data_IF_875467000504
#
_entry.id   IF_875467000504
#
_cell.length_a   1.000
_cell.length_b   1.000
_cell.length_c   1.000
_cell.angle_alpha   90.00
_cell.angle_beta   90.00
_cell.angle_gamma   90.00
#
_symmetry.space_group_name_H-M   'P 1'
#
loop_
_entity.id
_entity.type
_entity.pdbx_description
1 polymer ?
#
# COMPACT_ATOMS: atom_id res chain seq x y z
N UNK A 1 -20.93 -26.32 2.12
CA UNK A 1 -21.96 -25.09 1.64
C UNK A 1 -21.24 -24.21 1.63
N UNK A 2 -22.18 -23.16 0.31
CA UNK A 2 -20.78 -21.67 0.04
C UNK A 2 -21.72 -20.61 2.01
N UNK A 3 -20.82 -20.49 2.41
CA UNK A 3 -20.77 -19.30 3.03
C UNK A 3 -21.38 -17.80 2.23
N UNK A 4 -22.55 -17.42 2.74
CA UNK A 4 -22.46 -16.21 2.06
C UNK A 4 -21.44 -14.81 2.35
N UNK A 5 -20.54 -15.48 3.80
CA UNK A 5 -19.77 -14.30 4.06
C UNK A 5 -18.45 -14.36 3.29
N UNK A 6 -18.46 -15.47 2.89
CA UNK A 6 -17.07 -16.30 2.12
C UNK A 6 -17.10 -15.46 0.61
N UNK A 7 -16.52 -14.89 0.29
CA UNK A 7 -16.13 -14.69 -1.45
C UNK A 7 -16.45 -15.87 -2.25
N UNK A 8 -17.27 -16.08 -3.25
CA UNK A 8 -17.24 -17.03 -4.26
C UNK A 8 -15.88 -17.66 -5.06
N UNK A 9 -14.63 -16.91 -5.30
CA UNK A 9 -13.29 -17.13 -5.53
C UNK A 9 -12.95 -17.50 -4.57
N UNK A 10 -12.89 -16.98 -3.07
CA UNK A 10 -12.13 -18.24 -1.90
C UNK A 10 -13.20 -19.07 -1.83
N UNK A 11 -14.52 -18.96 -1.89
CA UNK A 11 -15.15 -20.16 -1.39
C UNK A 11 -14.55 -21.37 -2.86
N UNK A 12 -14.74 -21.26 -3.82
CA UNK A 12 -14.00 -21.97 -5.02
C UNK A 12 -12.51 -22.36 -4.79
N UNK A 13 -11.82 -21.42 -4.33
CA UNK A 13 -10.12 -21.94 -3.86
C UNK A 13 -10.31 -22.72 -2.70
N UNK A 14 -11.24 -23.12 -2.10
CA UNK A 14 -11.34 -24.18 -1.10
C UNK A 14 -12.09 -25.33 -1.21
N UNK A 15 -13.20 -25.06 -2.01
CA UNK A 15 -13.35 -26.24 -2.87
C UNK A 15 -12.80 -27.37 -3.51
N UNK A 16 -11.28 -26.53 -4.22
CA UNK A 16 -11.13 -27.85 -5.02
C UNK A 16 -9.88 -28.25 -4.58
N UNK A 17 -9.09 -29.45 -5.09
CA UNK A 17 -7.99 -30.34 -5.02
C UNK A 17 -6.90 -29.61 -4.76
N UNK A 18 -5.63 -29.45 -4.01
CA UNK A 18 -4.56 -28.52 -3.88
C UNK A 18 -4.01 -28.63 -5.60
N UNK A 19 -3.89 -29.63 -6.35
CA UNK A 19 -3.43 -29.64 -7.78
C UNK A 19 -4.35 -29.24 -8.99
N UNK A 20 -5.15 -28.76 -8.72
CA UNK A 20 -6.64 -28.11 -9.11
C UNK A 20 -6.38 -26.99 -9.22
N UNK A 21 -5.75 -26.29 -7.52
CA UNK A 21 -5.98 -24.72 -7.31
C UNK A 21 -4.22 -24.14 -7.76
N UNK A 22 -3.41 -25.16 -7.86
CA UNK A 22 -1.91 -24.83 -8.42
C UNK A 22 -1.81 -24.87 -9.90
N UNK A 23 -2.82 -25.13 -10.39
CA UNK A 23 -3.24 -24.73 -11.89
C UNK A 23 -3.76 -23.59 -11.99
N UNK A 24 -3.85 -22.68 -11.47
CA UNK A 24 -4.84 -21.60 -11.53
C UNK A 24 -4.13 -20.44 -10.70
N UNK A 25 -3.23 -19.85 -10.96
CA UNK A 25 -2.86 -18.61 -10.53
C UNK A 25 -4.09 -17.64 -9.62
N UNK A 26 -5.25 -17.48 -10.07
CA UNK A 26 -6.90 -16.83 -9.24
C UNK A 26 -6.67 -17.83 -8.37
N UNK A 27 -6.65 -18.89 -8.06
CA UNK A 27 -7.65 -19.72 -7.42
C UNK A 27 -6.55 -19.98 -6.08
N UNK A 28 -5.05 -19.88 -6.44
CA UNK A 28 -3.56 -19.88 -5.71
C UNK A 28 -3.30 -18.87 -4.84
N UNK A 29 -3.60 -17.98 -5.42
CA UNK A 29 -3.42 -16.54 -4.64
C UNK A 29 -3.74 -16.45 -3.43
N UNK A 30 -3.10 -16.02 -2.51
CA UNK A 30 -3.36 -15.64 -1.35
C UNK A 30 -3.21 -17.14 -0.49
N UNK A 31 -2.90 -18.09 -0.82
CA UNK A 31 -2.76 -19.74 -0.15
C UNK A 31 -1.05 -19.48 -0.28
N UNK A 32 -0.24 -20.05 0.86
CA UNK A 32 0.81 -20.31 0.79
C UNK A 32 1.21 -22.10 1.16
N UNK A 33 1.59 -22.92 -0.21
CA UNK A 33 1.82 -24.26 -0.30
C UNK A 33 2.98 -24.89 0.92
N UNK A 34 4.03 -23.90 1.43
CA UNK A 34 4.58 -24.04 2.39
C UNK A 34 4.45 -24.12 3.49
N UNK A 35 3.48 -23.06 3.80
CA UNK A 35 3.41 -23.30 5.40
C UNK A 35 1.63 -23.52 5.31
N UNK A 36 1.39 -23.88 4.26
CA UNK A 36 -0.55 -24.28 4.21
C UNK A 36 -1.02 -22.88 5.33
N UNK A 37 -0.63 -21.85 5.05
CA UNK A 37 -1.44 -20.72 5.38
C UNK A 37 -2.19 -19.70 4.19
N UNK A 38 -3.43 -19.36 5.01
CA UNK A 38 -4.39 -18.33 3.76
C UNK A 38 -3.93 -17.00 4.03
N UNK A 39 -3.60 -16.09 3.63
CA UNK A 39 -3.78 -14.65 3.84
C UNK A 39 -5.11 -14.29 2.83
N UNK A 40 -6.20 -13.90 3.83
CA UNK A 40 -7.65 -13.34 4.16
C UNK A 40 -7.64 -12.11 4.36
N UNK A 41 -8.86 -11.03 3.91
CA UNK A 41 -9.22 -9.75 4.07
C UNK A 41 -10.17 -9.96 4.37
N UNK A 42 -10.43 -9.63 6.01
CA UNK A 42 -11.83 -9.39 6.83
C UNK A 42 -12.34 -8.06 7.21
N UNK A 43 -13.82 -7.87 6.80
CA UNK A 43 -14.50 -6.55 7.42
C UNK A 43 -15.08 -7.15 8.65
N UNK A 44 -14.99 -6.31 9.48
CA UNK A 44 -16.22 -6.63 10.66
C UNK A 44 -16.69 -5.46 11.49
N UNK A 45 -17.55 -5.87 12.08
CA UNK A 45 -18.69 -4.92 12.76
C UNK A 45 -18.49 -4.49 13.44
N UNK A 46 -17.59 -4.49 14.60
CA UNK A 46 -17.16 -3.90 16.39
C UNK A 46 -15.66 -2.45 16.12
N UNK A 47 -15.44 -2.35 17.66
CA UNK A 47 -14.14 -2.13 18.07
C UNK A 47 -13.26 -3.04 17.61
N UNK A 48 -11.87 -2.86 17.20
CA UNK A 48 -10.44 -3.54 16.98
C UNK A 48 -10.55 -4.47 18.42
N UNK A 49 -10.53 -3.76 19.85
CA UNK A 49 -10.63 -4.32 20.66
C UNK A 49 -11.56 -5.96 21.06
N UNK A 50 -12.67 -5.36 20.82
CA UNK A 50 -13.65 -6.59 20.84
C UNK A 50 -13.54 -7.55 19.82
N UNK A 51 -13.28 -7.10 18.47
CA UNK A 51 -12.88 -7.88 17.54
C UNK A 51 -11.68 -8.91 17.60
N UNK A 52 -10.09 -8.50 18.38
CA UNK A 52 -9.04 -8.75 18.74
C UNK A 52 -9.73 -10.02 20.13
N UNK A 53 -10.23 -9.31 20.82
CA UNK A 53 -11.04 -10.87 21.75
C UNK A 53 -11.69 -11.96 21.39
N UNK A 54 -12.27 -11.69 20.01
CA UNK A 54 -12.74 -13.49 19.05
C UNK A 54 -11.65 -13.92 19.11
N UNK A 55 -10.85 -13.38 18.13
CA UNK A 55 -9.46 -13.73 17.07
C UNK A 55 -8.69 -14.49 18.49
N UNK A 56 -8.72 -13.95 19.71
CA UNK A 56 -7.72 -15.05 20.55
C UNK A 56 -8.37 -16.44 20.85
N UNK A 57 -9.29 -16.66 20.32
CA UNK A 57 -9.79 -18.08 20.96
C UNK A 57 -9.61 -18.94 19.48
N UNK A 58 -8.30 -18.32 17.95
CA UNK A 58 -8.01 -19.03 17.55
C UNK A 58 -6.91 -19.18 17.56
N UNK A 59 -6.11 -20.79 17.68
CA UNK A 59 -4.72 -21.07 17.20
C UNK A 59 -4.33 -20.77 15.65
N UNK A 60 -2.97 -20.46 15.40
CA UNK A 60 -2.53 -20.98 13.99
C UNK A 60 -2.99 -19.23 13.14
N UNK A 61 -2.61 -18.30 13.90
CA UNK A 61 -3.55 -17.14 13.63
C UNK A 61 -2.40 -15.67 13.70
N UNK A 62 -2.34 -14.82 12.40
CA UNK A 62 -1.59 -13.88 12.91
C UNK A 62 -2.53 -12.40 11.88
N UNK A 63 -2.51 -11.26 12.69
CA UNK A 63 -3.18 -10.40 12.60
C UNK A 63 -2.45 -8.94 12.17
N UNK A 64 -2.96 -8.41 10.40
CA UNK A 64 -2.41 -7.05 10.66
C UNK A 64 -3.60 -6.27 10.80
N UNK A 65 -3.73 -5.26 11.40
CA UNK A 65 -5.17 -4.03 11.60
C UNK A 65 -5.17 -3.34 10.90
N UNK A 66 -5.94 -2.40 10.12
CA UNK A 66 -6.10 -1.76 8.79
C UNK A 66 -7.30 -0.80 9.25
N UNK A 67 -7.31 0.25 8.85
CA UNK A 67 -8.45 1.45 9.28
C UNK A 67 -9.56 1.13 8.53
N UNK A 68 -11.05 1.52 9.07
CA UNK A 68 -12.56 1.39 8.30
C UNK A 68 -12.56 0.18 9.04
N UNK A 69 -12.56 -0.77 10.15
CA UNK A 69 -12.88 -1.98 10.53
C UNK A 69 -12.89 -3.26 9.40
N UNK A 70 -11.07 -3.37 8.74
CA UNK A 70 -10.70 -4.32 8.26
C UNK A 70 -9.23 -4.49 9.27
N UNK A 71 -8.92 -5.78 8.74
CA UNK A 71 -8.13 -6.57 8.65
C UNK A 71 -7.73 -7.66 7.82
N UNK A 72 -6.45 -7.32 7.87
CA UNK A 72 -5.78 -8.80 6.78
C UNK A 72 -5.63 -10.00 7.99
N UNK A 73 -5.66 -11.08 7.68
CA UNK A 73 -5.21 -12.13 8.76
C UNK A 73 -4.78 -13.72 7.97
N UNK A 74 -4.03 -13.87 8.59
CA UNK A 74 -2.83 -15.43 8.33
C UNK A 74 -3.16 -16.06 8.77
N UNK A 75 -3.89 -17.16 8.23
CA UNK A 75 -4.52 -18.26 9.07
C UNK A 75 -4.82 -19.64 8.44
N UNK A 76 -4.77 -20.93 9.10
CA UNK A 76 -4.94 -21.95 8.36
C UNK A 76 -6.73 -22.37 7.84
N UNK A 77 -7.02 -23.26 7.43
CA UNK A 77 -8.12 -22.98 6.40
C UNK A 77 -9.25 -23.62 6.83
N UNK A 78 -9.01 -24.16 8.13
CA UNK A 78 -10.11 -24.64 8.85
C UNK A 78 -10.75 -23.24 9.72
N UNK A 79 -9.39 -22.49 10.05
CA UNK A 79 -10.22 -21.22 10.66
C UNK A 79 -10.88 -20.34 9.80
N UNK A 80 -10.75 -20.29 8.70
CA UNK A 80 -11.61 -19.21 7.98
C UNK A 80 -13.29 -19.91 7.79
N UNK A 81 -13.71 -21.24 7.70
CA UNK A 81 -15.14 -21.49 7.70
C UNK A 81 -15.63 -20.65 9.42
N UNK A 82 -14.67 -21.09 10.42
CA UNK A 82 -15.16 -20.83 12.11
C UNK A 82 -15.16 -19.03 11.80
N UNK A 83 -13.89 -18.89 11.13
CA UNK A 83 -14.42 -17.18 10.99
C UNK A 83 -15.83 -16.62 10.93
N UNK A 84 -16.17 -17.61 9.27
CA UNK A 84 -17.50 -17.00 8.47
C UNK A 84 -19.07 -17.21 9.58
N UNK A 85 -18.43 -17.47 10.55
CA UNK A 85 -19.87 -18.18 11.47
C UNK A 85 -19.94 -17.38 12.43
N UNK A 86 -18.75 -16.17 12.95
CA UNK A 86 -18.53 -15.49 13.44
C UNK A 86 -19.45 -14.32 13.39
N UNK A 87 -20.04 -13.60 14.65
CA UNK A 87 -21.51 -13.09 14.41
C UNK A 87 -20.43 -11.03 13.93
N UNK A 88 -19.41 -11.11 14.74
CA UNK A 88 -18.94 -9.90 13.92
C UNK A 88 -18.04 -9.82 13.21
N UNK A 89 -17.85 -10.74 11.77
CA UNK A 89 -17.30 -11.27 10.70
C UNK A 89 -18.42 -10.37 9.75
N UNK A 90 -18.26 -9.48 9.03
CA UNK A 90 -19.09 -9.45 8.07
C UNK A 90 -18.92 -9.43 6.33
N UNK A 91 -17.70 -9.93 6.44
CA UNK A 91 -17.10 -10.25 5.07
C UNK A 91 -15.66 -11.03 4.72
N UNK A 92 -15.41 -12.00 4.15
CA UNK A 92 -14.01 -12.24 4.27
C UNK A 92 -13.85 -12.11 2.47
N UNK A 93 -12.56 -12.07 2.07
CA UNK A 93 -12.12 -12.18 0.89
C UNK A 93 -11.24 -12.83 0.62
N UNK A 94 -10.86 -13.36 -0.22
CA UNK A 94 -9.06 -13.47 -0.51
C UNK A 94 -8.26 -12.45 -1.42
N UNK A 95 -7.10 -12.04 -1.72
CA UNK A 95 -6.16 -11.30 -1.73
C UNK A 95 -6.25 -11.43 -3.28
N UNK A 96 -6.19 -10.67 -4.25
CA UNK A 96 -6.44 -10.66 -6.02
C UNK A 96 -4.99 -9.70 -6.08
N UNK A 97 -4.30 -10.29 -7.66
CA UNK A 97 -3.11 -9.73 -8.32
C UNK A 97 -3.34 -8.42 -8.78
N UNK A 98 -2.46 -7.55 -8.16
CA UNK A 98 -2.79 -5.75 -9.05
C UNK A 98 -1.63 -6.04 -10.30
N UNK A 99 -1.49 -5.37 -11.10
CA UNK A 99 -1.11 -4.79 -11.89
C UNK A 99 0.00 -3.37 -12.46
N UNK A 100 0.81 -3.51 -13.17
CA UNK A 100 0.90 -2.15 -13.35
C UNK A 100 -0.22 -1.37 -14.29
N UNK A 101 -0.56 -0.14 -13.93
CA UNK A 101 -0.78 0.67 -15.15
C UNK A 101 0.17 1.06 -15.98
N UNK A 102 -0.07 1.10 -17.36
CA UNK A 102 0.67 1.95 -17.96
C UNK A 102 0.56 3.74 -18.06
N UNK A 103 0.63 4.36 -17.06
CA UNK A 103 0.51 5.65 -17.37
C UNK A 103 0.93 6.59 -18.26
N UNK A 104 0.22 6.53 -19.34
CA UNK A 104 0.77 7.67 -20.71
C UNK A 104 0.76 9.02 -20.06
N UNK A 105 1.50 9.67 -19.46
CA UNK A 105 2.22 11.00 -18.85
C UNK A 105 2.34 12.17 -19.66
N UNK A 106 0.61 12.44 -19.80
CA UNK A 106 0.89 13.96 -20.58
C UNK A 106 1.53 14.70 -21.70
N UNK A 107 0.74 14.49 -22.96
CA UNK A 107 0.60 15.15 -23.42
C UNK A 107 -0.65 16.07 -23.90
N UNK A 108 -1.81 15.90 -22.31
CA UNK A 108 -3.21 16.14 -22.89
C UNK A 108 -4.10 16.51 -21.45
N UNK A 109 -3.29 16.90 -20.66
CA UNK A 109 -3.84 17.82 -19.58
C UNK A 109 -2.95 19.13 -19.48
N UNK A 110 -4.31 20.05 -19.49
CA UNK A 110 -4.17 22.06 -19.17
C UNK A 110 -3.87 22.83 -18.26
N UNK A 111 -2.56 21.60 -16.98
CA UNK A 111 -2.37 21.58 -15.92
C UNK A 111 -1.49 22.98 -16.26
N UNK A 112 -1.16 23.50 -16.97
CA UNK A 112 -0.14 25.03 -17.76
C UNK A 112 -1.48 26.28 -17.73
N UNK A 113 -2.48 25.90 -17.46
CA UNK A 113 -3.21 27.05 -17.64
C UNK A 113 -3.57 27.24 -16.16
N UNK A 114 -3.44 26.47 -15.33
CA UNK A 114 -3.60 26.21 -13.99
C UNK A 114 -2.75 27.67 -13.55
N UNK A 115 -1.25 26.84 -13.49
CA UNK A 115 -0.11 27.20 -13.03
C UNK A 115 0.07 28.14 -13.32
N UNK A 116 -0.28 29.06 -14.68
CA UNK A 116 0.20 30.66 -14.86
C UNK A 116 -0.93 31.19 -14.48
N UNK A 117 -2.00 31.30 -13.92
CA UNK A 117 -2.53 31.89 -12.83
C UNK A 117 -2.14 32.38 -11.86
N UNK A 118 -1.18 33.14 -11.22
CA UNK A 118 -0.18 33.24 -10.15
C UNK A 118 -1.15 34.16 -8.70
N UNK A 119 -2.26 34.19 -9.40
CA UNK A 119 -3.16 34.67 -8.45
C UNK A 119 -3.80 33.55 -7.29
N UNK A 120 -3.73 32.69 -7.30
CA UNK A 120 -4.42 31.43 -6.62
C UNK A 120 -3.30 30.28 -5.67
N UNK A 121 -2.17 30.58 -6.33
CA UNK A 121 -0.26 30.25 -6.07
C UNK A 121 -1.08 28.74 -5.65
N UNK A 122 -1.27 27.72 -5.89
CA UNK A 122 -1.68 26.55 -5.13
C UNK A 122 -0.36 25.77 -6.01
N UNK A 123 0.33 25.58 -5.05
CA UNK A 123 2.07 24.52 -5.26
C UNK A 123 1.82 23.76 -4.37
N UNK A 124 0.86 23.11 -3.38
CA UNK A 124 0.58 22.35 -2.83
C UNK A 124 1.33 22.29 -1.30
N UNK A 125 1.94 23.24 -0.83
CA UNK A 125 1.99 23.62 0.57
C UNK A 125 1.37 23.04 1.43
N UNK A 126 1.96 22.69 2.43
CA UNK A 126 1.21 21.99 3.37
C UNK A 126 0.51 21.02 3.45
N UNK A 127 0.17 20.10 2.15
CA UNK A 127 -0.37 19.06 1.56
C UNK A 127 1.06 18.09 1.36
N UNK A 128 0.23 16.71 2.01
CA UNK A 128 1.32 15.22 1.11
C UNK A 128 0.77 15.34 -0.35
N UNK A 129 1.59 14.59 -0.81
CA UNK A 129 1.70 14.06 -2.01
C UNK A 129 2.27 12.53 -1.77
N UNK A 130 0.99 11.51 -1.29
CA UNK A 130 1.44 9.95 -1.30
C UNK A 130 1.40 9.55 -2.69
N UNK A 131 2.19 8.74 -2.69
CA UNK A 131 2.74 7.43 -3.69
C UNK A 131 3.14 6.25 -3.90
N UNK A 132 2.20 5.32 -4.54
CA UNK A 132 2.72 3.94 -4.40
C UNK A 132 2.94 3.32 -5.62
N UNK A 133 3.90 3.05 -5.55
CA UNK A 133 4.54 2.64 -6.99
C UNK A 133 5.63 1.68 -7.18
N UNK A 134 6.38 1.55 -8.11
CA UNK A 134 7.56 1.08 -7.98
C UNK A 134 9.03 0.91 -7.48
N UNK A 135 8.91 2.26 -6.74
CA UNK A 135 10.32 2.87 -5.80
C UNK A 135 10.28 4.04 -6.54
N UNK A 136 11.61 5.00 -5.77
CA UNK A 136 11.62 6.53 -6.31
C UNK A 136 13.07 6.58 -6.45
N UNK A 137 13.80 7.01 -6.81
CA UNK A 137 15.15 7.78 -7.31
C UNK A 137 14.91 8.90 -6.18
N UNK A 138 15.35 8.69 -4.73
CA UNK A 138 15.29 9.65 -3.86
C UNK A 138 16.18 10.62 -3.73
N UNK A 139 17.29 10.43 -4.55
CA UNK A 139 18.65 11.20 -4.85
C UNK A 139 18.34 12.35 -5.75
N UNK A 140 17.06 12.09 -6.47
CA UNK A 140 17.21 12.91 -7.83
C UNK A 140 16.81 14.81 -7.24
N UNK A 141 17.43 15.27 -7.45
CA UNK A 141 17.52 17.47 -7.24
C UNK A 141 15.38 17.93 -7.56
N UNK A 142 14.61 16.64 -8.08
CA UNK A 142 13.25 16.78 -8.52
C UNK A 142 12.65 16.94 -7.10
N UNK A 143 13.18 15.87 -5.89
CA UNK A 143 12.71 15.93 -4.77
C UNK A 143 13.20 16.22 -3.40
N UNK A 144 14.26 17.30 -3.99
CA UNK A 144 15.18 18.53 -2.76
C UNK A 144 14.24 19.22 -2.74
N UNK A 145 14.37 20.19 -1.20
CA UNK A 145 14.18 21.16 -0.93
C UNK A 145 15.50 22.73 -1.39
N UNK A 146 14.82 24.00 -1.75
CA UNK A 146 16.26 24.38 -2.16
C UNK A 146 17.47 24.39 -1.42
N UNK A 147 17.31 24.37 -0.36
CA UNK A 147 18.81 24.00 0.80
C UNK A 147 19.13 22.52 0.90
N UNK A 148 18.72 21.66 0.00
CA UNK A 148 19.03 20.53 -0.51
C UNK A 148 19.14 19.53 0.40
N UNK A 149 18.15 19.59 1.31
CA UNK A 149 17.35 18.39 1.89
C UNK A 149 16.55 18.03 1.37
N UNK A 150 15.40 16.59 1.51
CA UNK A 150 14.77 15.72 0.70
C UNK A 150 13.37 16.47 0.80
N UNK A 151 12.59 16.71 0.04
CA UNK A 151 10.75 16.53 0.63
C UNK A 151 10.01 15.19 0.89
N UNK A 152 10.86 14.53 1.10
CA UNK A 152 10.32 13.32 1.44
C UNK A 152 10.19 12.79 3.01
N UNK A 153 8.94 12.78 3.22
CA UNK A 153 8.88 12.72 4.82
C UNK A 153 9.14 11.08 5.00
N UNK A 154 8.79 10.20 4.17
CA UNK A 154 8.95 8.97 4.41
C UNK A 154 8.91 8.06 3.26
N UNK A 155 9.58 6.87 2.77
CA UNK A 155 9.53 5.99 2.45
C UNK A 155 9.57 4.35 3.16
N UNK A 156 8.16 3.81 2.89
CA UNK A 156 8.15 2.44 2.66
C UNK A 156 8.49 1.06 1.77
N UNK A 157 9.96 0.77 2.12
CA UNK A 157 9.45 -0.48 0.81
C UNK A 157 9.56 -1.99 1.39
N UNK A 158 8.41 -2.11 0.97
CA UNK A 158 7.62 -3.17 1.31
C UNK A 158 8.58 -4.38 0.78
N UNK A 159 9.75 -4.64 0.12
CA UNK A 159 10.60 -5.36 -0.36
C UNK A 159 11.26 -5.25 0.67
N UNK A 160 11.92 -4.72 1.67
CA UNK A 160 13.43 -4.49 1.73
C UNK A 160 12.75 -5.41 3.20
N UNK A 161 14.18 -6.23 3.87
CA UNK A 161 13.63 -7.02 4.58
C UNK A 161 14.58 -6.16 6.04
N UNK A 162 14.42 -5.64 6.68
CA UNK A 162 14.89 -4.42 8.14
C UNK A 162 15.99 -5.75 8.88
N UNK A 163 17.47 -5.17 8.13
CA UNK A 163 18.03 -5.33 9.30
C UNK A 163 18.37 -4.40 10.88
N UNK A 164 17.43 -3.34 11.16
CA UNK A 164 18.13 -2.41 11.87
C UNK A 164 16.22 -2.47 12.91
N UNK A 165 15.03 -2.80 12.92
CA UNK A 165 14.16 -3.08 13.28
C UNK A 165 12.99 -1.99 12.77
N UNK A 166 13.27 -2.05 11.70
CA UNK A 166 12.12 -0.55 11.03
C UNK A 166 11.42 -1.20 10.19
N UNK A 167 10.44 -2.07 10.83
CA UNK A 167 9.51 -2.82 10.61
C UNK A 167 8.24 -1.85 10.65
N UNK A 168 7.12 -1.29 9.79
CA UNK A 168 6.20 -0.79 10.29
C UNK A 168 5.29 -1.86 11.20
N UNK A 169 3.94 -1.65 11.65
CA UNK A 169 2.85 -1.95 12.27
C UNK A 169 2.76 -3.25 11.59
N UNK A 170 2.60 -3.41 10.14
CA UNK A 170 2.46 -4.45 9.36
C UNK A 170 3.12 -5.71 9.30
N UNK A 171 4.76 -5.52 9.96
CA UNK A 171 5.08 -6.79 10.15
C UNK A 171 6.19 -6.97 9.41
N UNK A 172 6.14 -6.19 8.49
CA UNK A 172 7.04 -6.30 7.12
C UNK A 172 7.62 -5.57 6.35
N UNK A 173 8.87 -5.06 5.52
CA UNK A 173 9.10 -4.13 4.78
C UNK A 173 10.08 -3.43 5.84
N UNK A 174 10.63 -2.00 5.30
CA UNK A 174 11.32 -1.00 6.37
C UNK A 174 10.72 0.20 5.79
N UNK A 175 10.57 1.03 6.72
CA UNK A 175 10.56 2.41 6.97
C UNK A 175 11.49 2.83 6.73
N UNK A 176 11.67 4.24 6.05
CA UNK A 176 13.08 4.89 5.97
C UNK A 176 12.34 6.21 5.94
N UNK A 177 12.83 6.94 7.40
CA UNK A 177 12.36 8.30 7.90
C UNK A 177 13.00 9.66 6.32
N UNK A 178 13.09 10.43 6.50
CA UNK A 178 13.54 12.01 6.59
C UNK A 178 14.85 11.94 6.53
N UNK A 179 15.30 12.10 8.03
CA UNK A 179 16.14 11.91 8.13
C UNK A 179 17.34 10.40 7.53
N UNK A 180 16.81 9.63 7.68
CA UNK A 180 17.28 8.20 6.77
C UNK A 180 17.98 8.81 5.86
N UNK A 181 16.67 9.67 4.96
CA UNK A 181 17.15 9.84 3.74
C UNK A 181 18.11 11.08 3.88
N UNK A 182 17.94 11.80 4.32
CA UNK A 182 19.10 13.28 4.05
C UNK A 182 20.39 12.65 4.89
N UNK A 183 20.76 11.97 5.29
CA UNK A 183 21.77 11.20 5.76
C UNK A 183 21.95 10.28 4.61
N UNK A 184 21.84 9.65 4.17
CA UNK A 184 21.85 8.99 2.78
C UNK A 184 22.62 9.70 1.55
N UNK A 185 21.84 11.32 1.53
CA UNK A 185 22.03 12.60 0.49
C UNK A 185 23.42 12.59 0.77
N UNK A 186 23.70 12.85 1.90
CA UNK A 186 24.53 13.49 2.47
C UNK A 186 26.03 12.27 2.27
N UNK A 187 26.07 11.54 2.71
CA UNK A 187 27.00 10.00 2.47
C UNK A 187 27.20 9.68 0.92
N UNK A 188 26.41 9.99 -0.13
CA UNK A 188 26.19 9.66 -1.60
C UNK A 188 27.49 10.69 -1.91
N UNK A 189 27.36 11.90 -1.58
CA UNK A 189 28.66 12.94 -1.60
C UNK A 189 29.91 12.96 -1.32
N UNK A 190 29.80 12.03 -0.50
CA UNK A 190 31.41 11.38 -0.03
C UNK A 190 32.31 10.02 -1.01
N UNK A 191 32.75 10.52 -1.66
CA UNK A 191 33.00 8.89 -2.56
C UNK A 191 33.54 7.97 -1.86
N UNK A 192 32.72 6.91 -1.54
CA UNK A 192 32.89 5.93 -1.07
C UNK A 192 32.15 5.49 0.29
N UNK A 193 31.16 6.09 0.47
CA UNK A 193 30.39 6.01 2.01
C UNK A 193 29.17 5.68 1.34
N UNK A 194 28.74 4.03 1.65
CA UNK A 194 27.55 3.82 1.76
C UNK A 194 27.44 2.94 3.64
N UNK A 195 26.88 3.10 4.24
CA UNK A 195 26.57 2.28 5.44
C UNK A 195 26.09 0.82 5.50
N UNK A 196 25.29 0.95 4.26
CA UNK A 196 24.47 -0.51 4.04
C UNK A 196 23.42 -0.66 4.46
N UNK A 197 22.59 0.76 5.17
CA UNK A 197 21.38 0.83 5.99
C UNK A 197 20.36 1.28 5.25
N UNK A 198 20.53 2.18 4.30
CA UNK A 198 19.76 2.41 3.13
C UNK A 198 19.91 2.43 1.73
N UNK A 199 18.28 1.36 1.19
CA UNK A 199 18.55 1.14 0.36
C UNK A 199 17.59 0.69 -0.21
N UNK A 200 16.88 2.10 -1.12
CA UNK A 200 15.63 1.91 -1.81
C UNK A 200 15.99 2.27 -3.43
N UNK A 201 15.72 1.62 -4.25
CA UNK A 201 15.67 2.00 -5.78
C UNK A 201 14.27 1.84 -6.46
N UNK A 202 14.17 2.45 -7.24
CA UNK A 202 13.61 1.99 -8.38
C UNK A 202 13.79 1.40 -9.90
N UNK A 203 12.92 0.29 -9.67
CA UNK A 203 13.87 -0.82 -10.31
C UNK A 203 13.48 -0.38 -11.92
N UNK A 204 12.02 0.41 -12.04
CA UNK A 204 11.73 0.10 -13.32
C UNK A 204 11.80 1.72 -13.96
N UNK A 205 12.03 3.07 -13.06
CA UNK A 205 11.85 4.11 -13.20
C UNK A 205 10.23 5.05 -13.39
N UNK A 206 9.47 4.15 -13.24
CA UNK A 206 8.16 3.97 -13.15
C UNK A 206 7.87 5.47 -12.22
N UNK A 207 7.93 4.59 -11.35
CA UNK A 207 8.11 5.22 -9.55
C UNK A 207 8.72 6.86 -9.69
N UNK A 208 9.12 6.99 -10.18
CA UNK A 208 9.74 8.09 -10.21
C UNK A 208 9.19 9.23 -10.87
N UNK A 209 8.89 8.70 -12.14
CA UNK A 209 8.39 9.78 -13.46
C UNK A 209 7.24 10.11 -12.76
N UNK A 210 6.23 9.17 -11.97
CA UNK A 210 4.75 9.64 -11.62
C UNK A 210 4.76 10.29 -10.56
N UNK A 211 6.55 10.46 -9.65
CA UNK A 211 6.83 11.21 -8.33
C UNK A 211 7.18 12.78 -9.11
N UNK A 212 7.48 12.74 -9.87
CA UNK A 212 8.63 13.56 -10.43
C UNK A 212 6.64 14.86 -11.61
N UNK A 213 6.02 13.88 -11.82
CA UNK A 213 5.16 14.60 -12.62
C UNK A 213 3.75 15.41 -11.16
N UNK A 214 3.76 14.59 -10.36
CA UNK A 214 3.18 14.89 -9.32
C UNK A 214 3.66 15.87 -8.66
N UNK A 215 5.12 15.78 -7.81
CA UNK A 215 5.22 16.72 -6.55
C UNK A 215 6.95 17.23 -7.11
N UNK A 216 7.66 16.52 -8.33
CA UNK A 216 8.73 17.39 -8.72
C UNK A 216 8.76 18.71 -8.64
N UNK A 217 9.66 19.45 -8.48
CA UNK A 217 10.24 20.75 -8.40
C UNK A 217 9.57 21.37 -9.72
N UNK A 218 9.43 20.97 -11.02
CA UNK A 218 8.60 21.09 -12.36
C UNK A 218 7.80 20.24 -12.33
N UNK A 219 6.85 19.80 -11.45
CA UNK A 219 5.49 18.89 -11.05
C UNK A 219 4.76 19.97 -11.00
N UNK A 220 3.45 19.38 -10.55
CA UNK A 220 1.99 19.69 -10.43
C UNK A 220 2.01 20.54 -8.86
N UNK A 221 2.37 19.70 -7.94
CA UNK A 221 2.62 20.06 -6.88
C UNK A 221 4.16 20.10 -6.05
N UNK A 222 5.01 21.46 -6.59
CA UNK A 222 6.30 21.52 -6.50
C UNK A 222 6.79 21.60 -4.75
N UNK A 223 5.40 22.25 -4.21
CA UNK A 223 5.84 22.54 -2.37
C UNK A 223 5.59 21.50 -1.50
N UNK A 224 4.68 20.52 -1.98
CA UNK A 224 4.11 19.70 -1.35
C UNK A 224 5.17 18.70 -0.58
N UNK A 225 4.96 17.93 0.19
CA UNK A 225 5.95 17.02 1.19
C UNK A 225 5.38 16.17 0.36
N UNK A 226 6.46 14.48 0.31
CA UNK A 226 6.11 13.46 -0.43
C UNK A 226 6.08 12.07 0.83
N UNK A 227 5.43 11.41 0.95
CA UNK A 227 5.40 9.83 1.21
C UNK A 227 5.58 9.12 0.44
N UNK A 228 6.05 7.87 0.18
CA UNK A 228 6.24 7.12 -0.61
C UNK A 228 6.44 5.82 -0.09
N UNK A 229 5.16 4.95 -1.24
CA UNK A 229 5.52 3.24 -0.50
C UNK A 229 5.89 2.74 -1.73
N UNK A 230 6.54 1.94 -1.49
CA UNK A 230 7.12 0.92 -3.27
C UNK A 230 6.52 -0.56 -2.41
N UNK A 231 6.23 -0.57 -3.72
CA UNK A 231 4.96 -2.29 -3.36
C UNK A 231 5.46 -3.35 -3.36
N UNK A 232 5.62 -4.41 -1.99
CA UNK A 232 5.96 -5.27 -2.15
C UNK A 232 5.41 -6.42 -3.12
N UNK A 233 6.48 -7.48 -3.41
CA UNK A 233 6.32 -8.59 -4.47
C UNK A 233 5.82 -9.84 -3.77
N UNK A 234 5.24 -10.47 -3.83
CA UNK A 234 4.42 -11.07 -2.64
C UNK A 234 5.46 -12.78 -2.54
N UNK A 235 6.11 -13.13 -4.12
CA UNK A 235 7.39 -13.82 -4.25
C UNK A 235 8.37 -13.57 -5.11
N UNK A 236 9.05 -13.86 -5.02
CA UNK A 236 10.05 -13.95 -6.84
C UNK A 236 8.99 -14.10 -8.17
N UNK A 237 9.15 -13.09 -8.79
CA UNK A 237 8.28 -13.15 -10.03
C UNK A 237 7.05 -13.40 -10.17
N UNK A 238 6.05 -12.42 -8.70
CA UNK A 238 5.00 -12.49 -8.35
C UNK A 238 4.71 -11.01 -8.79
N UNK A 239 3.29 -10.59 -8.79
CA UNK A 239 2.58 -8.83 -8.59
C UNK A 239 1.84 -8.74 -7.77
N UNK A 240 2.48 -7.31 -6.61
CA UNK A 240 1.77 -7.01 -5.63
C UNK A 240 0.57 -7.43 -5.58
N UNK A 241 -0.24 -7.27 -4.02
CA UNK A 241 -1.98 -7.79 -4.30
C UNK A 241 -2.68 -6.93 -3.69
N UNK A 242 -3.94 -6.89 -3.65
CA UNK A 242 -4.50 -6.12 -2.73
C UNK A 242 -4.55 -5.97 -0.96
N UNK A 243 -3.46 -6.79 -0.39
CA UNK A 243 -3.52 -6.95 0.82
C UNK A 243 -2.31 -5.88 0.99
N UNK A 244 -1.08 -5.64 -0.24
CA UNK A 244 0.10 -4.78 0.21
C UNK A 244 -0.70 -3.63 -0.34
N UNK A 245 -1.86 -3.15 -1.35
CA UNK A 245 -2.14 -1.78 -1.52
C UNK A 245 -3.35 -1.53 -0.29
N UNK A 246 -3.58 -2.22 0.66
CA UNK A 246 -4.46 -1.70 1.33
C UNK A 246 -3.43 -1.08 2.51
N UNK A 247 -2.64 -2.15 3.27
CA UNK A 247 -1.40 -1.81 4.01
C UNK A 247 -0.86 -0.56 3.65
N UNK A 248 -0.29 0.13 2.35
CA UNK A 248 0.39 0.94 1.77
C UNK A 248 -0.73 2.33 2.05
N UNK A 249 -2.38 2.26 1.80
CA UNK A 249 -2.97 3.34 2.15
C UNK A 249 -3.22 3.73 3.30
N UNK A 250 -3.13 2.57 4.21
CA UNK A 250 -3.49 2.71 5.90
C UNK A 250 -1.93 3.63 6.44
N UNK A 251 -0.72 3.57 5.69
CA UNK A 251 0.45 3.72 5.89
C UNK A 251 0.36 5.16 5.53
N UNK A 252 0.44 5.91 4.57
CA UNK A 252 0.18 6.94 4.12
C UNK A 252 -0.96 7.56 4.98
N UNK A 253 -2.24 7.19 4.90
CA UNK A 253 -3.08 7.83 5.71
C UNK A 253 -3.09 7.94 7.51
N UNK A 254 -2.12 7.28 8.04
CA UNK A 254 -1.64 7.30 9.22
C UNK A 254 -0.44 8.40 8.94
N UNK A 255 0.30 8.31 8.71
CA UNK A 255 1.28 9.47 8.70
C UNK A 255 1.09 10.45 8.39
N UNK A 256 0.12 11.03 7.18
CA UNK A 256 -0.44 12.08 7.03
C UNK A 256 -1.45 12.73 8.79
N UNK A 257 -2.22 11.55 9.01
CA UNK A 257 -2.66 12.08 10.62
C UNK A 257 -1.01 12.33 11.60
N UNK A 258 -0.11 11.48 11.52
CA UNK A 258 0.31 12.20 12.38
C UNK A 258 1.49 13.56 12.40
N UNK A 259 1.43 13.62 11.12
CA UNK A 259 2.14 14.82 10.55
C UNK A 259 0.92 16.24 10.87
N UNK A 260 -0.27 15.63 11.02
CA UNK A 260 -1.26 16.63 10.80
C UNK A 260 -1.88 17.55 9.61
N UNK A 261 -1.01 16.70 8.51
CA UNK A 261 -1.36 17.40 7.04
C UNK A 261 -2.39 16.34 6.21
N UNK A 262 -3.11 17.29 5.06
CA UNK A 262 -4.11 16.32 4.34
C UNK A 262 -2.87 15.79 3.04
N UNK A 263 -3.53 14.85 2.43
CA UNK A 263 -2.85 13.82 1.85
C UNK A 263 -3.30 13.67 0.27
N UNK A 264 -3.35 13.62 -0.90
CA UNK A 264 -3.58 13.55 -1.83
C UNK A 264 -2.77 11.92 -2.13
N UNK A 265 -3.73 10.97 -2.52
CA UNK A 265 -2.73 9.45 -2.66
C UNK A 265 -2.75 8.93 -4.03
N UNK A 266 -1.88 9.04 -4.76
CA UNK A 266 -1.63 8.58 -6.07
C UNK A 266 -1.56 7.20 -6.48
N UNK A 267 -2.57 6.46 -6.62
CA UNK A 267 -2.22 4.85 -6.74
C UNK A 267 -1.99 4.61 -8.62
N UNK A 268 -0.97 4.05 -8.46
CA UNK A 268 -0.45 3.56 -10.05
C UNK A 268 -0.83 1.95 -10.23
N UNK A 269 -1.29 1.33 -9.79
CA UNK A 269 -1.25 0.00 -9.46
C UNK A 269 -3.51 -0.37 -9.91
N UNK A 270 -3.51 -1.01 -10.47
CA UNK A 270 -4.85 -1.25 -11.31
C UNK A 270 -4.52 -2.92 -10.85
N UNK A 271 -6.54 -3.25 -11.12
CA UNK A 271 -6.70 -4.47 -11.26
C UNK A 271 -8.00 -4.84 -12.20
N UNK A 272 -8.10 -5.59 -12.91
CA UNK A 272 -9.57 -5.80 -13.70
C UNK A 272 -9.93 -7.11 -13.30
N UNK A 273 -9.32 -7.89 -12.01
CA UNK A 273 -10.57 -8.48 -11.35
C UNK A 273 -10.76 -8.29 -9.89
N UNK A 274 -12.04 -8.06 -9.63
CA UNK A 274 -12.91 -7.92 -8.56
C UNK A 274 -14.37 -7.66 -8.91
N UNK A 275 -15.09 -7.54 -8.10
CA UNK A 275 -16.37 -6.90 -8.78
C UNK A 275 -16.62 -5.93 -9.14
N UNK A 276 -16.99 -5.61 -10.74
CA UNK A 276 -16.71 -4.49 -10.97
C UNK A 276 -18.21 -3.37 -10.30
N UNK A 277 -19.05 -3.64 -9.32
CA UNK A 277 -20.64 -2.67 -8.93
C UNK A 277 -19.79 -2.20 -7.57
N UNK A 278 -18.47 -2.32 -7.08
CA UNK A 278 -18.43 -1.50 -6.63
C UNK A 278 -18.36 -1.99 -4.68
N UNK A 279 -18.40 -2.91 -4.79
CA UNK A 279 -18.83 -4.06 -3.57
C UNK A 279 -17.66 -4.82 -3.27
N UNK A 280 -16.50 -4.71 -4.37
CA UNK A 280 -15.34 -5.38 -3.52
C UNK A 280 -14.66 -5.25 -2.37
N UNK A 281 -14.13 -5.89 -1.25
CA UNK A 281 -13.37 -5.11 0.26
C UNK A 281 -12.56 -4.12 -0.10
N UNK A 282 -11.43 -3.93 -1.42
CA UNK A 282 -10.74 -2.78 -1.69
C UNK A 282 -11.24 -1.77 -1.51
N UNK A 283 -12.35 -1.48 -2.99
CA UNK A 283 -12.97 -0.18 -3.02
C UNK A 283 -13.99 -0.17 -1.79
N UNK A 284 -14.40 -1.00 -1.17
CA UNK A 284 -15.15 -0.43 -0.03
C UNK A 284 -14.11 -0.10 1.39
N UNK A 285 -12.93 -0.68 1.61
CA UNK A 285 -11.86 0.07 2.04
C UNK A 285 -11.53 0.88 1.12
N UNK A 286 -10.99 1.65 0.22
CA UNK A 286 -10.75 2.73 0.32
C UNK A 286 -11.71 3.94 0.11
N UNK A 287 -13.33 3.75 -0.08
CA UNK A 287 -14.09 4.81 0.94
C UNK A 287 -14.13 4.64 1.57
N UNK A 288 -13.94 3.59 2.97
CA UNK A 288 -14.05 3.73 4.31
C UNK A 288 -13.35 5.06 4.50
N UNK A 289 -12.16 4.82 4.15
CA UNK A 289 -10.79 5.42 4.92
C UNK A 289 -10.73 6.93 4.40
N UNK A 290 -11.13 7.33 3.19
CA UNK A 290 -11.65 8.35 2.77
C UNK A 290 -12.26 9.11 3.70
N UNK A 291 -12.97 8.33 4.30
CA UNK A 291 -13.65 9.69 5.70
C UNK A 291 -12.57 9.60 6.72
N UNK A 292 -11.59 9.09 6.72
CA UNK A 292 -10.89 8.88 8.10
C UNK A 292 -10.13 10.34 8.27
N UNK A 293 -9.73 10.59 7.49
CA UNK A 293 -8.95 11.97 7.09
C UNK A 293 -9.07 13.10 6.08
N UNK A 294 -8.44 14.25 6.01
CA UNK A 294 -8.51 14.81 4.37
C UNK A 294 -7.57 14.41 3.66
N UNK A 295 -8.27 13.25 3.11
CA UNK A 295 -7.57 12.73 1.95
C UNK A 295 -8.47 12.42 1.16
N UNK A 296 -7.85 12.63 -0.54
CA UNK A 296 -8.69 12.24 -1.71
C UNK A 296 -7.86 11.09 -2.65
N UNK A 297 -8.05 9.75 -2.87
CA UNK A 297 -7.49 9.01 -3.39
C UNK A 297 -7.48 9.16 -5.19
N UNK A 298 -7.05 8.96 -5.97
CA UNK A 298 -6.75 9.22 -7.16
C UNK A 298 -6.13 7.77 -8.20
#
# INVERSE_FOLDING_TARGET
MNDQKIENLLNASLSVTSDERAKSVNLETGYNPSTRIWEIIVMYSSTKEAFAGVLAGYDNLSVIWLLGRFAIINTIQENIELLAGEPLVEFIEKPKRLYFEDAAGNTASCISAIQADNSINLRGKGVITGIIDTGIDYAAPAFRNSDGSTRILSIWDQTAVSSVGRVPDYGFGTEYSEDDINNSLNLSGTAGSSDGTFSVTDVSGHGTAVARIAAGNDGVAPESSIIFVKMGLAREDSFPRTTQLMCAIDYIIRKAVSYLMPVAINISFGSNYGDHTGTSLIETYINSVSYAWKTVSV
#
